data_IF_876776259979
#
_entry.id   IF_876776259979
#
_cell.length_a   1.000
_cell.length_b   1.000
_cell.length_c   1.000
_cell.angle_alpha   90.00
_cell.angle_beta   90.00
_cell.angle_gamma   90.00
#
_symmetry.space_group_name_H-M   'P 1'
#
loop_
_entity.id
_entity.type
_entity.pdbx_description
1 polymer ?
#
# COMPACT_ATOMS: atom_id res chain seq x y z
N UNK A 1 10.73 29.25 28.65
CA UNK A 1 10.34 29.22 27.88
C UNK A 1 9.22 28.30 27.75
N UNK A 2 8.15 28.22 26.91
CA UNK A 2 7.27 26.87 26.71
C UNK A 2 7.06 27.01 25.68
N UNK A 3 7.78 25.52 25.34
CA UNK A 3 7.28 24.79 23.53
C UNK A 3 6.45 24.90 23.80
N UNK A 4 5.93 25.48 22.56
CA UNK A 4 4.05 25.30 22.32
C UNK A 4 4.22 24.02 21.16
N UNK A 5 3.71 22.86 21.85
CA UNK A 5 3.33 21.79 20.70
C UNK A 5 2.31 22.13 19.33
N UNK A 6 2.53 23.09 19.44
CA UNK A 6 1.03 23.34 18.41
C UNK A 6 1.15 23.15 17.01
N UNK A 7 2.71 22.83 16.52
CA UNK A 7 3.43 23.15 15.40
C UNK A 7 4.14 22.33 14.32
N UNK A 8 3.39 21.04 15.28
CA UNK A 8 3.90 19.21 14.46
C UNK A 8 2.65 19.06 13.88
N UNK A 9 2.67 19.81 13.17
CA UNK A 9 1.79 19.23 11.27
C UNK A 9 2.63 17.90 10.88
N UNK A 10 2.54 17.15 11.09
CA UNK A 10 2.65 15.83 10.57
C UNK A 10 2.20 15.75 8.95
N UNK A 11 2.98 16.68 8.24
CA UNK A 11 2.34 16.19 6.60
C UNK A 11 2.12 14.66 6.45
N UNK A 12 0.53 14.38 5.72
CA UNK A 12 0.97 13.23 5.70
C UNK A 12 1.66 12.80 3.91
N UNK A 13 1.81 11.38 3.86
CA UNK A 13 2.74 10.89 2.79
C UNK A 13 2.33 9.61 2.65
N UNK A 14 2.46 8.95 1.46
CA UNK A 14 2.13 7.50 0.90
C UNK A 14 2.52 6.55 1.79
N UNK A 15 1.55 5.78 1.99
CA UNK A 15 1.89 4.16 3.03
C UNK A 15 2.00 4.84 4.74
N UNK A 16 1.34 6.24 4.98
CA UNK A 16 1.23 7.03 6.03
C UNK A 16 -0.05 6.13 6.63
N UNK A 17 -0.46 5.75 8.24
CA UNK A 17 -1.58 5.35 8.58
C UNK A 17 -2.23 6.58 8.50
N UNK A 18 -3.53 6.86 8.38
CA UNK A 18 -4.99 7.73 8.45
C UNK A 18 -5.91 7.63 9.52
N UNK A 19 -6.40 7.78 9.85
CA UNK A 19 -7.90 8.49 10.78
C UNK A 19 -7.64 7.71 12.37
N UNK A 20 -7.22 6.16 12.33
CA UNK A 20 -7.28 5.90 13.55
C UNK A 20 -5.73 5.21 13.99
N UNK A 21 -5.05 5.16 15.13
CA UNK A 21 -3.82 5.94 15.99
C UNK A 21 -3.12 3.87 16.17
N UNK A 22 -4.32 3.39 16.21
CA UNK A 22 -4.13 1.88 16.61
C UNK A 22 -4.48 1.06 16.08
N UNK A 23 -4.71 1.11 14.62
CA UNK A 23 -4.36 0.04 13.67
C UNK A 23 -3.47 -1.17 13.67
N UNK A 24 -4.77 -2.48 13.34
CA UNK A 24 -3.36 -3.90 13.29
C UNK A 24 -2.19 -3.48 12.02
N UNK A 25 -0.83 -3.87 12.38
CA UNK A 25 0.13 -3.41 11.15
C UNK A 25 1.21 -5.16 11.16
N UNK A 26 1.33 -5.35 10.26
CA UNK A 26 1.97 -6.83 10.00
C UNK A 26 3.18 -6.16 10.24
N UNK A 27 3.89 -6.38 11.53
CA UNK A 27 5.41 -6.14 11.81
C UNK A 27 5.77 -7.38 11.75
N UNK A 28 7.10 -7.03 10.98
CA UNK A 28 8.41 -8.15 10.62
C UNK A 28 8.28 -9.29 9.93
N UNK A 29 7.64 -8.09 8.28
CA UNK A 29 7.71 -8.94 7.00
C UNK A 29 9.11 -8.87 6.86
N UNK A 30 9.28 -9.88 5.69
CA UNK A 30 10.80 -9.62 5.46
C UNK A 30 10.77 -9.73 3.68
N UNK A 31 11.54 -8.46 3.38
CA UNK A 31 11.25 -8.24 1.52
C UNK A 31 12.08 -9.43 1.30
N UNK A 32 11.57 -9.82 -0.15
CA UNK A 32 11.78 -11.24 -0.74
C UNK A 32 13.56 -11.19 -1.20
N UNK A 33 14.30 -12.38 -1.32
CA UNK A 33 15.74 -12.13 -0.85
C UNK A 33 15.89 -11.81 -3.25
N UNK A 34 14.88 -11.86 -3.81
CA UNK A 34 14.91 -12.03 -5.29
C UNK A 34 14.46 -10.76 -5.35
N UNK A 35 13.79 -9.61 -4.65
CA UNK A 35 13.61 -8.55 -4.84
C UNK A 35 14.90 -7.92 -5.22
N UNK A 36 14.25 -7.09 -7.02
CA UNK A 36 15.19 -6.92 -7.46
C UNK A 36 15.65 -5.38 -7.38
N UNK A 37 14.95 -4.62 -6.81
CA UNK A 37 14.69 -2.66 -6.46
C UNK A 37 14.63 -3.20 -5.15
N UNK A 38 14.56 -2.22 -3.94
CA UNK A 38 14.24 -1.88 -2.84
C UNK A 38 12.85 -1.60 -2.73
N UNK A 39 11.79 -1.89 -1.77
CA UNK A 39 10.93 -1.09 -1.47
C UNK A 39 10.71 0.35 -0.75
N UNK A 40 9.78 0.20 -1.17
CA UNK A 40 9.46 1.99 -0.92
C UNK A 40 8.24 2.50 0.06
N UNK A 41 8.04 3.02 1.11
CA UNK A 41 6.91 3.41 2.06
C UNK A 41 6.26 3.61 0.67
N UNK A 42 4.68 3.01 1.17
CA UNK A 42 3.62 3.12 -0.25
C UNK A 42 3.48 2.29 -0.66
N UNK A 43 4.84 1.47 -1.30
CA UNK A 43 4.47 0.07 -1.83
C UNK A 43 3.68 -0.81 -2.02
N UNK A 44 2.70 -1.27 -3.13
CA UNK A 44 1.68 -2.55 -2.60
C UNK A 44 2.88 -3.72 -2.78
N UNK A 45 2.38 -4.56 -1.71
CA UNK A 45 3.21 -6.06 -2.13
C UNK A 45 2.25 -7.02 -2.01
N UNK A 46 3.10 -8.50 -1.94
CA UNK A 46 2.52 -9.69 -2.36
C UNK A 46 3.34 -10.37 -1.23
N UNK A 47 2.72 -11.59 -1.16
CA UNK A 47 3.55 -12.37 -0.40
C UNK A 47 4.13 -13.66 -1.78
N UNK A 48 5.92 -13.18 -0.98
CA UNK A 48 6.35 -14.23 -2.01
C UNK A 48 6.60 -15.57 -1.47
N UNK A 49 6.28 -16.34 -2.20
CA UNK A 49 5.84 -17.72 -1.40
C UNK A 49 7.21 -18.96 -2.46
N UNK A 50 7.80 -17.96 -3.06
CA UNK A 50 8.88 -18.91 -3.91
C UNK A 50 10.43 -18.70 -2.81
N UNK A 51 9.86 -17.51 -1.98
CA UNK A 51 11.55 -17.42 -1.80
C UNK A 51 10.71 -17.30 0.29
N UNK A 52 9.61 -17.95 0.35
CA UNK A 52 8.89 -17.87 1.64
C UNK A 52 10.03 -18.85 2.60
N UNK A 53 10.06 -18.35 4.06
CA UNK A 53 10.74 -18.33 4.75
C UNK A 53 9.81 -18.97 5.99
N UNK A 54 10.25 -20.23 6.99
CA UNK A 54 9.38 -21.17 7.52
C UNK A 54 9.52 -19.64 8.87
N UNK A 55 7.66 -19.48 9.62
CA UNK A 55 7.43 -18.39 10.14
C UNK A 55 8.16 -17.15 9.91
N UNK A 56 8.57 -16.64 8.99
CA UNK A 56 8.52 -15.40 8.31
C UNK A 56 7.82 -15.09 7.01
N UNK A 57 6.74 -13.81 7.12
CA UNK A 57 6.41 -13.46 6.06
C UNK A 57 7.37 -12.91 4.66
N UNK A 58 7.59 -13.55 3.89
CA UNK A 58 7.96 -13.02 2.81
C UNK A 58 7.48 -12.15 1.62
N UNK A 59 7.78 -11.16 1.59
CA UNK A 59 7.10 -9.96 0.63
C UNK A 59 7.96 -9.25 -0.39
N UNK A 60 7.22 -9.24 -1.68
CA UNK A 60 7.94 -8.93 -2.99
C UNK A 60 6.97 -7.46 -3.34
N UNK A 61 7.13 -6.83 -4.17
CA UNK A 61 6.47 -5.66 -4.61
C UNK A 61 5.40 -6.72 -5.45
N UNK A 62 3.77 -6.16 -5.15
CA UNK A 62 3.30 -6.72 -6.28
C UNK A 62 3.13 -6.34 -7.37
N UNK A 63 2.85 -7.04 -8.49
CA UNK A 63 2.98 -7.11 -10.11
C UNK A 63 1.24 -6.77 -10.10
N UNK A 64 0.64 -5.89 -10.65
CA UNK A 64 -0.75 -5.27 -11.24
C UNK A 64 -1.69 -6.86 -10.99
N UNK A 65 -1.24 -7.85 -11.56
CA UNK A 65 -1.83 -9.04 -11.71
C UNK A 65 -1.81 -9.93 -10.75
N UNK A 66 -1.45 -9.32 -9.56
CA UNK A 66 -0.82 -10.42 -8.52
C UNK A 66 -2.19 -10.00 -6.97
N UNK A 67 -2.68 -10.76 -6.26
CA UNK A 67 -3.18 -11.40 -5.10
C UNK A 67 -2.65 -9.83 -4.21
N UNK A 68 -2.64 -8.53 -4.10
CA UNK A 68 -1.51 -7.91 -3.11
C UNK A 68 -2.37 -8.56 -1.39
N UNK A 69 -1.37 -8.51 -0.90
CA UNK A 69 -1.06 -8.33 0.69
C UNK A 69 -1.76 -7.31 1.03
N UNK A 70 -0.85 -6.15 1.24
CA UNK A 70 -0.91 -4.58 1.73
C UNK A 70 -0.12 -3.68 0.90
N UNK A 71 0.39 -2.61 1.52
CA UNK A 71 0.79 -1.78 1.46
C UNK A 71 2.38 -1.44 2.79
N UNK A 72 3.08 -1.36 1.91
CA UNK A 72 4.49 -0.74 2.91
C UNK A 72 4.18 0.15 3.77
N UNK A 73 3.92 0.55 4.99
CA UNK A 73 3.77 1.37 6.21
C UNK A 73 5.65 2.26 6.19
N UNK A 74 5.20 3.58 6.07
CA UNK A 74 6.18 4.81 6.10
C UNK A 74 6.97 4.42 7.71
N UNK A 75 8.20 4.67 7.42
CA UNK A 75 9.07 4.63 8.39
C UNK A 75 9.90 6.02 8.56
N UNK A 76 9.16 6.38 9.49
CA UNK A 76 10.38 8.06 9.61
C UNK A 76 11.60 7.80 9.63
N UNK A 77 12.35 6.98 9.63
CA UNK A 77 13.48 6.91 9.59
C UNK A 77 14.43 6.28 8.52
N UNK A 78 13.43 5.19 7.95
CA UNK A 78 13.85 4.10 6.87
C UNK A 78 12.50 4.28 5.81
N UNK A 79 12.97 4.74 4.92
CA UNK A 79 11.78 4.80 3.70
C UNK A 79 12.27 4.07 2.41
N UNK A 80 13.23 3.06 2.58
CA UNK A 80 13.66 2.31 1.44
C UNK A 80 14.17 1.31 1.87
N UNK A 81 13.40 0.23 1.65
CA UNK A 81 13.86 -1.44 1.88
C UNK A 81 14.30 -2.49 1.24
N UNK A 82 16.01 -2.89 1.22
CA UNK A 82 16.39 -3.77 0.57
C UNK A 82 16.18 -4.89 0.84
N UNK A 83 16.26 -6.20 -0.19
CA UNK A 83 15.84 -7.47 0.11
C UNK A 83 16.92 -7.79 1.23
N UNK A 84 16.03 -8.79 2.04
CA UNK A 84 16.40 -9.13 3.38
C UNK A 84 15.98 -8.53 4.51
N UNK A 85 15.65 -7.06 4.73
CA UNK A 85 15.24 -5.67 5.19
C UNK A 85 13.63 -6.50 5.86
N UNK A 86 13.92 -6.18 7.10
CA UNK A 86 12.56 -5.78 7.82
C UNK A 86 11.54 -4.80 7.80
N UNK A 87 10.35 -5.23 6.99
CA UNK A 87 9.36 -4.41 6.64
C UNK A 87 8.07 -3.91 7.51
N UNK A 88 7.55 -3.14 7.64
CA UNK A 88 6.00 -3.53 8.60
C UNK A 88 5.37 -3.15 7.35
N UNK A 89 3.77 -4.07 7.24
CA UNK A 89 2.98 -3.51 5.84
C UNK A 89 1.26 -3.51 6.74
N UNK A 90 0.57 -2.79 5.77
CA UNK A 90 -0.87 -1.91 5.89
C UNK A 90 -1.34 -3.19 5.56
N UNK A 91 -2.23 -4.31 6.65
CA UNK A 91 -2.82 -4.86 6.05
C UNK A 91 -4.86 -4.66 5.92
N UNK A 92 -5.47 -5.78 5.59
CA UNK A 92 -7.23 -5.43 5.16
C UNK A 92 -7.62 -4.68 6.87
N UNK A 93 -8.78 -4.10 6.17
CA UNK A 93 -9.21 -3.19 7.03
C UNK A 93 -8.40 -2.01 8.02
N UNK A 94 -7.22 -1.63 7.38
CA UNK A 94 -6.53 -0.39 7.95
C UNK A 94 -7.02 0.42 7.01
N UNK A 95 -6.49 1.98 7.22
CA UNK A 95 -6.43 3.32 6.65
C UNK A 95 -5.38 3.69 6.52
N UNK A 96 -4.94 4.00 4.94
CA UNK A 96 -3.73 4.82 4.72
C UNK A 96 -3.53 6.13 3.72
N UNK A 97 -2.71 6.65 3.45
CA UNK A 97 -2.45 7.57 2.60
C UNK A 97 -2.25 6.94 1.62
N UNK A 98 -2.99 6.96 0.09
CA UNK A 98 -2.28 6.43 -1.01
C UNK A 98 -1.95 7.90 -1.95
N UNK A 99 -0.92 7.76 -2.94
CA UNK A 99 -0.92 8.77 -3.83
C UNK A 99 -1.97 8.08 -5.16
N UNK A 100 -2.96 9.24 -5.74
CA UNK A 100 -3.71 8.62 -6.75
C UNK A 100 -2.78 9.07 -8.64
N UNK A 101 -3.47 8.07 -9.23
CA UNK A 101 -2.66 7.95 -10.54
C UNK A 101 -3.45 8.91 -11.25
N UNK A 102 -4.75 9.16 -10.99
CA UNK A 102 -5.68 9.98 -11.95
C UNK A 102 -6.62 10.54 -10.82
N UNK A 103 -7.82 11.12 -11.50
CA UNK A 103 -8.92 11.52 -10.75
C UNK A 103 -9.65 10.19 -10.27
N UNK A 104 -10.13 10.54 -9.02
CA UNK A 104 -10.58 9.35 -8.27
C UNK A 104 -11.70 9.65 -7.72
N UNK A 105 -13.17 9.48 -7.27
CA UNK A 105 -14.35 9.54 -7.14
C UNK A 105 -14.10 8.85 -5.67
N UNK A 106 -14.26 9.33 -4.27
CA UNK A 106 -14.68 8.76 -3.19
C UNK A 106 -15.72 7.48 -3.69
N UNK A 107 -15.82 6.38 -2.76
CA UNK A 107 -16.03 5.03 -2.69
C UNK A 107 -15.73 4.49 -4.13
N UNK A 108 -14.77 4.64 -4.43
CA UNK A 108 -14.12 4.06 -5.93
C UNK A 108 -13.44 2.94 -5.15
N UNK A 109 -13.68 1.41 -6.17
CA UNK A 109 -12.71 0.65 -5.83
C UNK A 109 -11.54 0.27 -6.75
N UNK A 110 -10.38 0.39 -5.65
CA UNK A 110 -8.52 0.96 -6.22
C UNK A 110 -8.08 -0.14 -6.81
N UNK A 111 -7.32 0.00 -8.28
CA UNK A 111 -6.61 -0.83 -8.72
C UNK A 111 -5.56 -0.26 -8.74
N UNK A 112 -4.27 -0.76 -8.48
CA UNK A 112 -2.33 -0.12 -8.78
C UNK A 112 -1.74 -0.12 -9.72
N UNK A 113 -1.27 0.92 -9.84
CA UNK A 113 -0.11 1.00 -11.02
C UNK A 113 1.31 0.09 -10.75
N UNK A 114 2.42 -0.33 -11.58
CA UNK A 114 3.41 -0.81 -11.47
C UNK A 114 4.21 -0.02 -10.89
N UNK A 115 3.72 1.43 -10.55
CA UNK A 115 4.82 2.66 -9.64
C UNK A 115 4.28 2.62 -8.10
N UNK A 116 3.03 1.99 -8.10
CA UNK A 116 2.60 1.60 -6.69
C UNK A 116 1.54 2.76 -6.14
N UNK A 117 1.35 3.48 -7.39
CA UNK A 117 0.03 4.55 -7.20
C UNK A 117 -1.27 3.78 -7.71
N UNK A 118 -2.29 4.49 -7.11
CA UNK A 118 -4.09 3.79 -6.91
C UNK A 118 -4.59 4.41 -8.30
N UNK A 119 -5.87 3.95 -8.87
CA UNK A 119 -6.48 4.18 -10.16
C UNK A 119 -7.56 3.69 -9.59
N UNK A 120 -8.84 4.59 -9.87
CA UNK A 120 -10.35 3.97 -10.17
C UNK A 120 -10.94 3.15 -11.16
N UNK A 121 -9.89 2.24 -11.77
CA UNK A 121 -10.22 0.95 -12.49
C UNK A 121 -10.93 -0.07 -12.46
N UNK A 122 -11.23 -1.13 -13.28
CA UNK A 122 -11.23 -2.31 -12.83
C UNK A 122 -11.04 -3.10 -14.50
N UNK A 123 -10.00 -3.33 -14.33
CA UNK A 123 -9.38 -4.25 -15.48
C UNK A 123 -9.77 -6.01 -14.78
N UNK A 124 -10.18 -6.30 -15.84
CA UNK A 124 -10.40 -8.08 -15.39
C UNK A 124 -8.86 -8.74 -14.69
N UNK A 125 -8.92 -9.73 -13.54
CA UNK A 125 -7.59 -10.43 -13.73
C UNK A 125 -6.88 -9.61 -12.86
N UNK A 126 -6.56 -8.33 -12.83
CA UNK A 126 -5.89 -7.18 -11.77
C UNK A 126 -6.49 -7.24 -10.57
N UNK A 127 -4.65 -7.16 -9.71
CA UNK A 127 -5.43 -7.18 -8.03
C UNK A 127 -5.67 -5.40 -7.80
N UNK A 128 -6.72 -5.93 -6.94
CA UNK A 128 -7.62 -4.37 -6.24
C UNK A 128 -6.86 -4.05 -4.90
N UNK A 129 -6.21 -2.70 -4.23
CA UNK A 129 -6.01 -2.58 -2.55
C UNK A 129 -7.00 -2.34 -1.85
N UNK A 130 -7.93 -1.82 -2.47
CA UNK A 130 -8.96 -0.93 -1.37
C UNK A 130 -10.23 -0.18 -2.08
N UNK A 131 -10.70 0.90 -1.11
CA UNK A 131 -11.79 1.47 -1.85
C UNK A 131 -11.15 2.93 -1.25
N UNK A 132 -11.38 4.04 -2.29
CA UNK A 132 -11.22 5.38 -1.61
C UNK A 132 -12.47 5.88 -1.05
N UNK A 133 -12.14 6.59 -0.18
CA UNK A 133 -12.66 7.23 1.14
C UNK A 133 -12.89 9.10 1.06
N UNK A 134 -11.51 9.69 0.10
CA UNK A 134 -11.71 10.65 -0.06
C UNK A 134 -11.27 10.57 -1.69
N UNK A 135 -12.13 11.93 -2.04
CA UNK A 135 -11.63 12.56 -3.53
C UNK A 135 -10.40 12.70 -4.17
N UNK A 136 -9.84 12.48 -5.42
CA UNK A 136 -8.59 13.19 -6.63
C UNK A 136 -9.07 13.86 -7.04
N UNK A 137 -8.84 15.25 -7.49
CA UNK A 137 -9.40 16.16 -8.64
C UNK A 137 -7.97 15.82 -9.84
N UNK A 138 -6.95 15.32 -9.31
CA UNK A 138 -5.81 14.94 -10.06
C UNK A 138 -4.90 14.00 -9.60
N UNK A 139 -4.07 13.35 -10.68
CA UNK A 139 -2.70 12.79 -10.68
C UNK A 139 -1.69 13.53 -9.26
N UNK A 140 -1.28 12.45 -8.92
CA UNK A 140 -0.32 13.28 -7.50
C UNK A 140 -0.63 13.39 -5.99
N UNK A 141 -2.14 13.55 -6.15
CA UNK A 141 -2.90 13.68 -5.10
C UNK A 141 -2.81 12.42 -4.14
N UNK A 142 -2.92 13.00 -2.45
CA UNK A 142 -3.12 12.18 -1.73
C UNK A 142 -4.51 12.03 -1.82
N UNK A 143 -4.73 10.43 -1.21
CA UNK A 143 -6.31 10.12 -0.94
C UNK A 143 -6.07 9.06 0.42
N UNK A 144 -7.26 9.09 0.87
CA UNK A 144 -7.41 8.03 2.20
C UNK A 144 -8.16 6.99 1.42
N UNK A 145 -7.68 5.42 1.77
CA UNK A 145 -7.86 4.64 1.38
C UNK A 145 -8.15 3.54 2.70
N UNK A 146 -9.44 2.72 2.48
CA UNK A 146 -9.30 1.85 2.97
C UNK A 146 -8.89 0.45 2.51
N UNK A 147 -7.82 -0.25 3.26
CA UNK A 147 -7.34 -1.35 2.92
C UNK A 147 -8.12 -2.35 2.84
N UNK A 148 -8.74 -2.96 1.65
CA UNK A 148 -9.47 -4.42 0.94
C UNK A 148 -8.72 -4.87 -0.04
N UNK A 149 -7.65 -6.02 -0.15
CA UNK A 149 -6.73 -6.30 -1.38
C UNK A 149 -7.82 -7.61 -1.26
N UNK A 150 -7.63 -7.84 -2.68
CA UNK A 150 -8.33 -8.60 -3.50
C UNK A 150 -7.77 -8.57 -5.23
N UNK A 151 -8.51 -9.55 -5.72
CA UNK A 151 -8.54 -9.52 -7.32
C UNK A 151 -9.99 -9.69 -8.35
N UNK A 152 -9.79 -8.75 -9.03
CA UNK A 152 -11.01 -9.04 -10.12
C UNK A 152 -11.14 -10.03 -10.60
N UNK A 153 -12.72 -10.60 -10.18
CA UNK A 153 -12.63 -11.97 -11.74
C UNK A 153 -12.02 -11.40 -12.86
N UNK A 154 -11.92 -12.85 -14.01
CA UNK A 154 -11.60 -13.14 -15.21
C UNK A 154 -12.96 -12.27 -15.82
N UNK A 155 -12.39 -12.11 -17.23
CA UNK A 155 -13.30 -11.64 -18.23
C UNK A 155 -14.28 -12.60 -18.48
N UNK A 156 -15.23 -12.94 -18.35
CA UNK A 156 -16.60 -14.27 -18.93
C UNK A 156 -15.69 -14.64 -20.28
N UNK A 157 -15.57 -15.70 -20.54
CA UNK A 157 -15.49 -16.23 -21.75
C UNK A 157 -16.37 -15.98 -22.71
N UNK A 158 -16.38 -14.74 -23.49
CA UNK A 158 -17.75 -15.00 -24.43
C UNK A 158 -17.97 -15.99 -25.58
#
# INVERSE_FOLDING_TARGET
>A
MALSLTNFRIEPVDGMLALLPNQPILQGCQVSSAQPTALNAGDIVTIDGTNAKQGIITVKKAAVTDTPLGIVLTDPIKTSFAALDRVSVIPVNCYCYKTANANITAGSKLQFTAEGKVAATSTASNGYIGIALTNATAADQLIIVQVQPGMEPAAAAA
#
